data_IF_013244640355
#
_entry.id   IF_013244640355
#
_cell.length_a   1.000
_cell.length_b   1.000
_cell.length_c   1.000
_cell.angle_alpha   90.00
_cell.angle_beta   90.00
_cell.angle_gamma   90.00
#
_symmetry.space_group_name_H-M   'P 1'
#
loop_
_entity.id
_entity.type
_entity.pdbx_description
1 polymer ?
#
# COMPACT_ATOMS: atom_id res chain seq x y z
N UNK A 1 -19.53 11.17 -62.82
CA UNK A 1 -17.88 10.78 -63.06
C UNK A 1 -17.73 9.80 -62.37
N UNK A 2 -17.84 8.57 -62.47
CA UNK A 2 -17.52 7.45 -61.28
C UNK A 2 -15.97 7.06 -61.86
N UNK A 3 -15.25 6.37 -60.83
CA UNK A 3 -14.40 5.38 -61.18
C UNK A 3 -14.22 4.31 -59.59
N UNK A 4 -15.17 3.72 -59.66
CA UNK A 4 -14.52 2.04 -58.84
C UNK A 4 -13.46 1.12 -59.04
N UNK A 5 -12.32 0.87 -58.89
CA UNK A 5 -11.84 -0.78 -59.52
C UNK A 5 -11.38 -1.44 -58.41
N UNK A 6 -11.37 -2.69 -58.05
CA UNK A 6 -10.90 -3.99 -57.86
C UNK A 6 -10.04 -4.85 -58.86
N UNK A 7 -8.85 -5.06 -58.88
CA UNK A 7 -8.25 -5.65 -59.29
C UNK A 7 -7.10 -6.70 -58.75
N UNK A 8 -7.68 -8.25 -59.51
CA UNK A 8 -6.72 -9.18 -58.81
C UNK A 8 -5.58 -9.81 -59.12
N UNK A 9 -4.78 -10.78 -58.38
CA UNK A 9 -4.25 -11.61 -59.57
C UNK A 9 -3.24 -11.65 -60.37
N UNK A 10 -2.21 -12.14 -60.25
CA UNK A 10 -1.08 -11.85 -61.72
C UNK A 10 0.35 -12.77 -61.43
N UNK A 11 0.58 -13.87 -61.03
CA UNK A 11 1.85 -14.41 -61.03
C UNK A 11 3.29 -13.92 -61.06
N UNK A 12 4.17 -14.46 -60.62
CA UNK A 12 5.63 -14.57 -61.39
C UNK A 12 6.29 -14.89 -59.54
N UNK A 13 6.83 -16.58 -60.04
CA UNK A 13 7.79 -17.16 -59.95
C UNK A 13 9.32 -16.58 -60.27
N UNK A 14 10.59 -16.50 -60.80
CA UNK A 14 11.44 -18.05 -59.92
C UNK A 14 12.24 -17.49 -58.84
N UNK A 15 13.27 -18.71 -58.19
CA UNK A 15 14.49 -18.89 -58.02
C UNK A 15 15.00 -18.35 -57.07
N UNK A 16 15.58 -18.70 -56.12
CA UNK A 16 16.88 -17.99 -55.37
C UNK A 16 16.88 -19.31 -53.62
N UNK A 17 17.40 -19.95 -54.42
CA UNK A 17 18.05 -20.85 -53.15
C UNK A 17 19.02 -20.44 -52.20
N UNK A 18 18.98 -20.46 -50.58
CA UNK A 18 19.40 -20.49 -49.49
C UNK A 18 19.80 -21.32 -48.55
N UNK A 19 21.25 -21.93 -49.20
CA UNK A 19 22.04 -23.05 -48.41
C UNK A 19 21.69 -22.68 -46.54
N UNK A 20 21.49 -23.45 -45.97
CA UNK A 20 21.52 -23.14 -44.76
C UNK A 20 22.65 -24.00 -44.48
N UNK A 21 23.68 -23.01 -44.17
CA UNK A 21 25.01 -23.35 -43.58
C UNK A 21 25.27 -23.47 -42.35
N UNK A 22 25.36 -24.82 -42.32
CA UNK A 22 26.65 -25.51 -40.74
C UNK A 22 26.25 -25.08 -39.31
N UNK A 23 25.29 -26.08 -39.03
CA UNK A 23 25.55 -26.20 -37.87
C UNK A 23 25.94 -27.28 -37.48
N UNK A 24 27.13 -27.17 -37.25
CA UNK A 24 28.06 -28.21 -36.86
C UNK A 24 28.19 -29.25 -35.19
N UNK A 25 27.33 -30.15 -35.82
CA UNK A 25 27.63 -31.50 -35.19
C UNK A 25 28.42 -31.79 -34.20
N UNK A 26 28.68 -32.18 -32.72
CA UNK A 26 29.67 -32.53 -32.04
C UNK A 26 30.15 -33.96 -32.48
N UNK A 27 30.85 -34.04 -32.24
CA UNK A 27 31.96 -35.37 -33.29
C UNK A 27 31.50 -36.58 -32.11
N UNK A 28 30.55 -37.83 -32.17
CA UNK A 28 30.52 -38.85 -31.01
C UNK A 28 32.29 -39.65 -30.87
N UNK A 29 33.04 -39.22 -29.70
CA UNK A 29 33.88 -40.40 -29.49
C UNK A 29 33.11 -41.82 -29.72
N UNK A 30 33.95 -42.78 -30.47
CA UNK A 30 33.84 -44.12 -30.06
C UNK A 30 34.00 -44.96 -28.94
N UNK A 31 33.16 -45.78 -28.18
CA UNK A 31 32.86 -46.37 -27.34
C UNK A 31 34.46 -47.66 -27.59
N UNK A 32 35.07 -47.65 -26.71
CA UNK A 32 36.54 -48.76 -27.02
C UNK A 32 35.41 -50.27 -27.02
N UNK A 33 36.28 -51.43 -27.55
CA UNK A 33 35.61 -52.80 -27.98
C UNK A 33 35.69 -53.48 -26.72
N UNK A 34 34.37 -54.29 -25.97
CA UNK A 34 34.54 -55.63 -24.75
C UNK A 34 35.83 -56.21 -25.15
N UNK A 35 36.63 -56.57 -24.40
CA UNK A 35 37.76 -57.34 -24.07
C UNK A 35 37.11 -58.62 -24.08
N UNK A 36 37.33 -59.62 -24.57
CA UNK A 36 37.17 -61.04 -24.48
C UNK A 36 37.76 -62.14 -23.23
N UNK A 37 36.59 -62.45 -22.06
CA UNK A 37 36.67 -63.19 -21.24
C UNK A 37 37.28 -64.32 -21.67
N UNK A 38 38.47 -64.89 -21.30
CA UNK A 38 38.47 -66.20 -21.29
C UNK A 38 39.75 -66.83 -20.79
N UNK A 39 39.60 -67.76 -19.64
CA UNK A 39 40.50 -68.86 -19.65
C UNK A 39 42.19 -68.79 -19.06
N UNK A 40 42.55 -68.87 -17.55
CA UNK A 40 42.85 -69.99 -17.03
C UNK A 40 44.39 -69.98 -17.45
N UNK A 41 44.89 -69.48 -16.13
CA UNK A 41 46.29 -70.21 -15.23
C UNK A 41 46.22 -70.77 -14.11
N UNK A 42 45.59 -71.59 -14.71
CA UNK A 42 46.04 -73.08 -13.37
C UNK A 42 46.87 -73.02 -12.20
N UNK A 43 45.67 -73.35 -11.39
CA UNK A 43 46.41 -73.34 -9.91
C UNK A 43 46.94 -74.83 -9.99
N UNK A 44 47.97 -74.48 -9.27
CA UNK A 44 48.75 -76.31 -8.67
C UNK A 44 48.31 -76.59 -7.97
N UNK A 45 48.18 -78.17 -7.41
CA UNK A 45 47.33 -78.67 -6.61
C UNK A 45 48.10 -79.15 -5.54
N UNK A 46 47.29 -78.47 -4.41
CA UNK A 46 47.88 -78.74 -2.87
C UNK A 46 47.26 -77.51 -1.81
N UNK A 47 46.10 -76.91 -2.01
CA UNK A 47 45.44 -76.49 -0.80
C UNK A 47 44.12 -76.33 -1.15
N UNK A 48 43.37 -77.41 0.10
CA UNK A 48 41.76 -77.36 -0.06
C UNK A 48 41.74 -76.37 1.41
N UNK A 49 41.29 -75.26 1.89
CA UNK A 49 40.87 -74.61 3.38
C UNK A 49 39.66 -74.03 2.76
N UNK A 50 38.57 -73.73 3.39
CA UNK A 50 36.83 -73.98 3.18
C UNK A 50 36.27 -73.87 4.73
N UNK A 51 35.52 -72.90 5.41
CA UNK A 51 35.19 -71.86 5.13
C UNK A 51 35.06 -70.54 6.32
N UNK A 52 35.50 -69.71 5.95
CA UNK A 52 35.01 -68.31 6.74
C UNK A 52 34.09 -67.76 6.03
N UNK A 53 33.19 -67.01 6.37
CA UNK A 53 31.86 -65.86 6.12
C UNK A 53 32.74 -64.66 5.40
N UNK A 54 32.63 -64.38 3.72
CA UNK A 54 32.59 -62.83 3.72
C UNK A 54 31.93 -61.98 4.17
N UNK A 55 32.62 -60.85 4.54
CA UNK A 55 31.56 -59.46 4.83
C UNK A 55 30.82 -59.57 3.49
N UNK A 56 30.00 -58.77 3.87
CA UNK A 56 28.69 -58.51 2.73
C UNK A 56 29.40 -57.24 1.94
N UNK A 57 29.22 -57.45 0.56
CA UNK A 57 29.25 -56.62 0.00
C UNK A 57 28.52 -55.08 -0.35
N UNK A 58 28.70 -53.40 -0.48
CA UNK A 58 28.10 -52.28 -0.35
C UNK A 58 27.79 -52.32 -1.74
N UNK A 59 26.34 -52.38 -2.19
CA UNK A 59 25.67 -52.52 -3.15
C UNK A 59 25.69 -50.33 -3.15
N UNK A 60 25.52 -50.36 -4.65
CA UNK A 60 25.89 -48.69 -4.81
C UNK A 60 24.40 -48.27 -4.68
N UNK A 61 24.03 -47.61 -4.13
CA UNK A 61 22.28 -46.92 -3.77
C UNK A 61 21.84 -46.14 -5.04
N UNK A 62 21.38 -47.13 -6.25
CA UNK A 62 20.63 -46.10 -7.01
C UNK A 62 19.84 -45.03 -6.30
N UNK A 63 19.72 -43.34 -6.50
CA UNK A 63 18.33 -42.94 -6.35
C UNK A 63 17.55 -42.97 -7.01
N UNK A 64 16.55 -43.16 -7.18
CA UNK A 64 15.12 -43.34 -8.03
C UNK A 64 14.63 -42.12 -8.15
N UNK A 65 14.71 -42.09 -9.91
CA UNK A 65 14.46 -40.45 -10.40
C UNK A 65 13.03 -39.63 -9.72
N UNK A 66 12.72 -40.33 -9.48
CA UNK A 66 11.04 -40.46 -9.63
C UNK A 66 11.10 -39.88 -7.89
N UNK A 67 11.98 -39.37 -7.41
CA UNK A 67 11.82 -38.80 -5.92
C UNK A 67 12.38 -37.66 -5.77
N UNK A 68 13.21 -37.25 -6.96
CA UNK A 68 13.77 -36.02 -7.66
C UNK A 68 12.41 -35.33 -7.98
N UNK A 69 12.22 -36.25 -9.12
CA UNK A 69 10.91 -35.31 -9.26
C UNK A 69 9.60 -34.83 -9.01
N UNK A 70 9.20 -35.99 -8.07
CA UNK A 70 8.29 -35.53 -6.73
C UNK A 70 8.40 -33.97 -5.52
N UNK A 71 9.90 -33.99 -5.25
CA UNK A 71 10.25 -32.57 -4.68
C UNK A 71 10.09 -31.79 -5.95
N UNK A 72 10.27 -31.45 -6.61
CA UNK A 72 10.20 -30.51 -8.32
C UNK A 72 8.69 -30.11 -8.26
N UNK A 73 8.24 -31.20 -8.45
CA UNK A 73 6.77 -30.84 -8.69
C UNK A 73 5.99 -30.73 -7.74
N UNK A 74 6.12 -30.77 -6.64
CA UNK A 74 5.63 -30.42 -5.32
C UNK A 74 5.69 -28.80 -5.19
N UNK A 75 6.47 -27.79 -5.61
CA UNK A 75 6.71 -26.43 -5.75
C UNK A 75 5.60 -25.58 -6.96
N UNK A 76 5.60 -26.74 -7.79
CA UNK A 76 5.10 -25.90 -8.91
C UNK A 76 3.33 -25.92 -8.79
N UNK A 77 3.08 -27.42 -8.57
CA UNK A 77 1.32 -27.51 -8.69
C UNK A 77 0.91 -28.34 -7.73
N UNK A 78 0.23 -27.74 -6.67
CA UNK A 78 0.01 -28.46 -5.44
C UNK A 78 -0.46 -29.87 -5.17
N UNK A 79 -2.17 -29.89 -6.30
CA UNK A 79 -2.45 -31.16 -6.07
C UNK A 79 -1.68 -32.89 -6.51
N UNK A 80 -0.71 -32.48 -7.63
CA UNK A 80 -0.03 -33.67 -8.29
C UNK A 80 0.91 -33.91 -7.56
N UNK A 81 1.39 -33.11 -6.95
CA UNK A 81 3.01 -33.82 -5.71
C UNK A 81 2.47 -34.29 -4.63
N UNK A 82 1.17 -34.45 -3.83
CA UNK A 82 0.82 -35.17 -3.09
C UNK A 82 0.30 -37.20 -3.93
N UNK A 83 -0.34 -36.93 -4.71
CA UNK A 83 -0.74 -38.10 -5.75
C UNK A 83 0.34 -39.04 -6.11
N UNK A 84 1.54 -37.69 -6.53
CA UNK A 84 2.95 -39.21 -7.14
C UNK A 84 3.81 -39.25 -6.01
N UNK A 85 3.43 -38.49 -4.54
CA UNK A 85 4.09 -38.96 -3.40
C UNK A 85 3.70 -39.97 -3.20
N UNK A 86 2.80 -40.35 -2.79
CA UNK A 86 1.94 -41.63 -2.20
C UNK A 86 2.02 -43.29 -3.21
N UNK A 87 2.52 -42.55 -4.51
CA UNK A 87 2.57 -43.82 -5.59
C UNK A 87 4.06 -43.95 -5.42
N UNK A 88 5.07 -43.32 -5.54
CA UNK A 88 6.25 -43.15 -5.16
C UNK A 88 6.66 -44.12 -3.70
N UNK A 89 5.63 -43.72 -2.62
CA UNK A 89 6.12 -44.39 -1.59
C UNK A 89 5.33 -45.91 -1.74
N UNK A 90 4.54 -46.26 -2.02
CA UNK A 90 4.05 -47.81 -2.77
C UNK A 90 4.70 -48.38 -3.54
N UNK A 91 5.56 -48.13 -4.29
CA UNK A 91 6.74 -48.70 -5.41
C UNK A 91 7.84 -49.03 -4.04
N UNK A 92 8.73 -47.99 -3.68
CA UNK A 92 9.46 -47.83 -2.18
C UNK A 92 9.11 -48.93 -1.08
N UNK A 93 8.22 -49.42 -0.59
CA UNK A 93 7.69 -50.31 -0.16
C UNK A 93 7.85 -51.95 -0.15
N UNK A 94 7.75 -51.69 -1.99
CA UNK A 94 7.96 -53.02 -2.64
C UNK A 94 9.25 -53.71 -2.96
N UNK A 95 9.82 -52.47 -3.22
CA UNK A 95 11.19 -52.82 -4.20
C UNK A 95 12.71 -53.17 -2.96
N UNK A 96 11.92 -51.85 -1.90
CA UNK A 96 13.30 -52.28 -0.55
C UNK A 96 14.04 -51.49 -1.01
N UNK A 97 13.98 -49.87 -2.11
CA UNK A 97 14.91 -49.24 -2.32
C UNK A 97 15.79 -47.90 -1.42
N UNK A 98 16.93 -47.27 -1.13
CA UNK A 98 17.07 -46.35 -0.32
C UNK A 98 16.48 -44.65 -1.05
N UNK A 99 15.89 -44.00 -0.49
CA UNK A 99 14.86 -43.05 -0.15
C UNK A 99 13.83 -42.79 0.65
N UNK A 100 13.46 -43.72 1.37
CA UNK A 100 12.28 -43.63 2.18
C UNK A 100 11.94 -42.40 2.79
N UNK A 101 13.24 -41.68 3.40
CA UNK A 101 13.61 -40.51 4.47
C UNK A 101 12.87 -39.24 3.26
N UNK A 102 13.34 -39.43 2.17
CA UNK A 102 13.04 -38.01 0.85
C UNK A 102 11.92 -38.43 0.47
N UNK A 103 11.48 -39.67 0.17
CA UNK A 103 9.36 -39.74 -0.30
C UNK A 103 8.83 -39.25 0.78
N UNK A 104 9.31 -39.37 2.51
CA UNK A 104 8.67 -38.82 3.63
C UNK A 104 8.75 -37.61 4.27
N UNK A 105 9.61 -36.89 3.65
CA UNK A 105 10.08 -35.90 3.42
C UNK A 105 9.65 -34.75 2.82
N UNK A 106 9.25 -35.13 1.37
CA UNK A 106 8.34 -34.64 0.20
C UNK A 106 6.91 -34.43 0.44
N UNK A 107 6.59 -35.90 0.77
CA UNK A 107 4.77 -35.55 1.17
C UNK A 107 4.49 -34.64 2.82
N UNK A 108 5.32 -34.86 3.54
CA UNK A 108 5.17 -34.27 5.00
C UNK A 108 5.09 -32.33 4.29
N UNK A 109 6.19 -32.16 3.17
CA UNK A 109 6.24 -30.95 3.28
C UNK A 109 4.77 -30.83 1.99
N UNK A 110 4.57 -31.14 1.50
CA UNK A 110 3.20 -31.07 0.22
C UNK A 110 2.28 -30.62 1.41
N UNK A 111 1.91 -31.56 2.81
CA UNK A 111 0.44 -31.63 3.24
C UNK A 111 0.84 -30.60 4.28
N UNK A 112 1.74 -30.00 4.64
CA UNK A 112 2.10 -28.56 5.38
C UNK A 112 1.67 -27.49 4.81
N UNK A 113 2.18 -27.54 3.07
CA UNK A 113 2.12 -26.29 2.18
C UNK A 113 0.43 -26.42 1.61
N UNK A 114 -0.11 -27.36 1.66
CA UNK A 114 -1.43 -27.76 1.13
C UNK A 114 -2.47 -27.18 2.70
N UNK A 115 -1.89 -27.43 4.15
CA UNK A 115 -2.67 -26.94 5.46
C UNK A 115 -3.18 -25.86 5.53
N UNK A 116 -1.22 -24.75 5.16
CA UNK A 116 -1.12 -23.48 5.23
C UNK A 116 -1.74 -22.77 4.11
N UNK A 117 -2.01 -23.28 2.60
CA UNK A 117 -3.03 -23.06 1.93
C UNK A 117 -4.31 -22.70 2.18
N UNK A 118 -4.59 -23.49 2.44
CA UNK A 118 -6.37 -23.86 2.84
C UNK A 118 -6.69 -23.06 3.92
N UNK A 119 -5.71 -23.37 5.08
CA UNK A 119 -5.41 -21.93 6.60
C UNK A 119 -5.67 -20.46 5.80
N UNK A 120 -5.26 -20.58 5.10
CA UNK A 120 -5.08 -18.72 4.47
C UNK A 120 -6.15 -18.40 3.55
N UNK A 121 -6.66 -19.53 2.89
CA UNK A 121 -7.74 -19.38 1.94
C UNK A 121 -8.73 -19.22 2.64
N UNK A 122 -9.15 -20.01 3.99
CA UNK A 122 -10.17 -19.80 4.92
C UNK A 122 -10.73 -18.91 5.66
N UNK A 123 -9.43 -18.37 5.93
CA UNK A 123 -8.91 -17.02 6.85
C UNK A 123 -9.27 -15.74 5.65
N UNK A 124 -8.70 -15.57 4.31
CA UNK A 124 -9.43 -14.91 3.53
C UNK A 124 -11.21 -14.99 3.40
N UNK A 125 -11.07 -16.06 3.08
CA UNK A 125 -12.80 -16.69 2.59
C UNK A 125 -13.49 -16.01 4.00
N UNK A 126 -13.09 -16.32 5.56
CA UNK A 126 -14.03 -15.87 6.42
C UNK A 126 -13.67 -14.22 6.52
N UNK A 127 -12.29 -13.61 6.28
CA UNK A 127 -12.70 -12.32 5.77
C UNK A 127 -13.74 -10.81 5.02
N UNK A 128 -13.67 -12.25 4.13
CA UNK A 128 -14.76 -11.76 2.84
C UNK A 128 -16.52 -11.75 3.26
N UNK A 129 -16.74 -13.22 3.97
CA UNK A 129 -17.41 -13.74 4.71
C UNK A 129 -18.22 -12.83 5.72
N UNK A 130 -17.48 -12.49 6.73
CA UNK A 130 -17.68 -11.67 8.14
C UNK A 130 -17.79 -10.33 7.34
N UNK A 131 -18.75 -10.25 6.66
CA UNK A 131 -19.34 -8.32 6.27
C UNK A 131 -18.04 -7.35 5.94
N UNK A 132 -16.73 -7.92 6.42
CA UNK A 132 -15.54 -7.14 5.95
C UNK A 132 -15.84 -6.92 4.37
N UNK A 133 -16.75 -7.31 3.83
CA UNK A 133 -17.25 -6.75 2.38
C UNK A 133 -16.75 -4.54 2.46
N UNK A 134 -15.55 -4.17 2.19
CA UNK A 134 -15.39 -3.19 2.03
C UNK A 134 -16.81 -2.76 0.48
N UNK A 135 -17.93 -2.47 1.09
CA UNK A 135 -18.64 -1.30 0.10
C UNK A 135 -18.09 -0.50 -0.73
N UNK A 136 -16.87 -1.25 -1.74
CA UNK A 136 -16.26 -0.26 -2.52
C UNK A 136 -17.33 -0.16 -3.83
N UNK A 137 -18.41 0.63 -3.42
CA UNK A 137 -19.15 0.93 -4.15
C UNK A 137 -18.24 1.61 -4.79
N UNK A 138 -17.37 0.97 -6.43
CA UNK A 138 -16.42 1.64 -7.35
C UNK A 138 -16.84 3.03 -7.17
N UNK A 139 -16.10 4.24 -7.06
CA UNK A 139 -16.25 5.69 -6.95
C UNK A 139 -15.74 5.90 -8.50
N UNK A 140 -16.58 5.89 -9.43
CA UNK A 140 -16.45 5.80 -10.85
C UNK A 140 -17.10 7.01 -10.92
N UNK A 141 -16.47 8.13 -10.85
CA UNK A 141 -16.72 9.68 -11.33
C UNK A 141 -17.84 10.51 -10.85
N UNK A 142 -18.63 10.01 -10.18
CA UNK A 142 -19.76 11.08 -9.79
C UNK A 142 -19.72 10.90 -8.01
N UNK A 143 -19.79 11.97 -7.34
CA UNK A 143 -19.78 11.94 -5.67
C UNK A 143 -20.99 11.66 -5.39
N UNK A 144 -21.02 11.22 -3.92
CA UNK A 144 -22.39 10.76 -3.74
C UNK A 144 -23.40 11.88 -3.26
N UNK A 145 -24.82 11.24 -3.25
CA UNK A 145 -25.95 11.92 -3.14
C UNK A 145 -25.75 12.25 -1.45
N UNK A 146 -24.70 11.46 -0.48
CA UNK A 146 -24.42 11.23 0.66
C UNK A 146 -23.44 10.63 1.13
N UNK A 147 -22.62 11.50 2.15
CA UNK A 147 -21.05 10.60 2.57
C UNK A 147 -21.48 9.66 3.69
N UNK A 148 -20.47 8.94 3.95
CA UNK A 148 -21.01 7.47 4.75
C UNK A 148 -20.63 7.94 5.85
N UNK A 149 -21.56 7.67 6.57
CA UNK A 149 -21.58 7.38 7.92
C UNK A 149 -20.12 7.47 9.17
N UNK A 150 -20.24 5.84 8.50
CA UNK A 150 -18.96 4.98 9.16
C UNK A 150 -17.86 4.51 8.27
N UNK A 151 -16.48 4.55 8.30
CA UNK A 151 -15.38 4.08 7.91
C UNK A 151 -14.50 4.14 8.79
N UNK A 152 -12.75 3.90 8.20
CA UNK A 152 -11.97 3.85 8.52
C UNK A 152 -11.58 5.78 8.98
N UNK A 153 -10.73 5.50 9.70
CA UNK A 153 -9.83 6.66 10.46
C UNK A 153 -8.80 6.48 9.86
N UNK A 154 -7.62 6.93 8.63
CA UNK A 154 -6.41 7.00 8.17
C UNK A 154 -5.12 7.27 9.51
N UNK A 155 -4.28 6.30 9.45
CA UNK A 155 -3.14 6.01 10.01
C UNK A 155 -2.78 7.93 10.03
N UNK A 156 -1.57 8.43 10.77
CA UNK A 156 -1.04 9.15 10.68
C UNK A 156 -2.17 10.46 11.20
N UNK A 157 -3.46 10.58 11.61
CA UNK A 157 -4.14 11.15 12.01
C UNK A 157 -4.68 10.84 13.33
N UNK A 158 -4.51 12.00 14.19
CA UNK A 158 -4.80 12.40 15.53
C UNK A 158 -6.40 12.28 15.54
N UNK A 159 -6.86 11.76 16.86
CA UNK A 159 -8.17 12.06 17.28
C UNK A 159 -8.98 13.16 17.25
N UNK A 160 -8.42 14.15 16.88
CA UNK A 160 -9.12 15.55 16.52
C UNK A 160 -9.13 15.95 15.04
N UNK A 161 -8.92 14.89 14.35
CA UNK A 161 -9.50 14.74 12.69
C UNK A 161 -8.05 15.97 12.28
N UNK A 162 -6.66 15.94 12.82
CA UNK A 162 -5.43 16.64 12.13
C UNK A 162 -4.84 16.07 12.08
N UNK A 163 -3.72 16.26 10.75
CA UNK A 163 -2.26 15.56 10.42
C UNK A 163 -1.37 16.41 11.20
N UNK A 164 -0.49 15.82 11.82
CA UNK A 164 0.32 16.87 12.69
C UNK A 164 1.99 16.66 11.41
N UNK A 165 2.42 17.77 11.29
CA UNK A 165 3.75 17.35 10.65
C UNK A 165 4.82 18.19 11.33
N UNK A 166 5.90 17.42 11.45
CA UNK A 166 7.53 17.72 12.46
C UNK A 166 8.01 18.46 11.28
N UNK A 167 9.21 18.65 11.46
CA UNK A 167 10.84 18.79 10.90
C UNK A 167 10.87 17.74 9.81
N UNK A 168 11.14 18.18 8.68
CA UNK A 168 11.52 17.96 7.04
C UNK A 168 10.00 17.56 6.89
N UNK A 169 9.17 17.92 7.02
CA UNK A 169 7.86 17.19 6.45
C UNK A 169 7.29 15.92 7.35
N UNK A 170 8.08 15.76 7.88
CA UNK A 170 7.60 14.42 9.51
C UNK A 170 6.24 14.43 9.06
N UNK A 171 5.53 13.64 9.12
CA UNK A 171 4.31 13.19 10.10
C UNK A 171 4.20 12.52 10.99
N UNK A 172 3.69 12.93 12.37
CA UNK A 172 3.29 12.26 13.68
C UNK A 172 2.86 10.96 13.48
N UNK A 173 3.44 9.49 13.95
CA UNK A 173 2.64 8.69 13.43
C UNK A 173 1.01 8.85 14.61
N UNK A 174 0.18 7.92 14.03
CA UNK A 174 -1.14 7.74 15.13
C UNK A 174 -2.08 6.66 14.12
N UNK A 175 -2.17 5.50 15.22
CA UNK A 175 -2.70 4.24 14.75
C UNK A 175 -4.10 4.78 14.17
N UNK A 176 -4.12 3.70 13.24
CA UNK A 176 -5.43 3.93 12.56
C UNK A 176 -6.76 3.52 13.50
N UNK A 177 -7.81 3.70 13.03
CA UNK A 177 -8.81 3.60 13.74
C UNK A 177 -10.22 3.26 13.17
N UNK A 178 -11.55 3.06 13.51
CA UNK A 178 -12.97 3.80 12.98
C UNK A 178 -13.41 4.56 13.80
N UNK A 179 -14.46 5.30 12.89
CA UNK A 179 -14.81 6.42 13.08
C UNK A 179 -16.51 6.15 12.58
N UNK A 180 -17.34 6.90 13.48
CA UNK A 180 -18.79 7.01 13.17
C UNK A 180 -19.17 8.41 13.57
N UNK A 181 -19.95 9.06 12.71
CA UNK A 181 -20.00 9.92 12.59
C UNK A 181 -21.28 10.26 13.71
N UNK A 182 -22.11 9.46 13.69
CA UNK A 182 -23.70 8.81 14.26
C UNK A 182 -23.21 9.14 15.93
N UNK A 183 -21.94 8.89 16.26
CA UNK A 183 -21.36 8.97 17.76
C UNK A 183 -20.96 10.49 18.46
N UNK A 184 -21.01 11.48 17.20
CA UNK A 184 -20.51 12.43 17.54
C UNK A 184 -21.62 13.44 18.11
N UNK A 185 -21.56 14.28 19.14
CA UNK A 185 -22.85 14.85 19.31
C UNK A 185 -23.33 15.63 18.27
N UNK A 186 -24.60 16.70 18.46
CA UNK A 186 -25.10 17.63 17.84
C UNK A 186 -24.62 18.77 17.84
N UNK A 187 -23.91 19.55 17.05
CA UNK A 187 -23.53 21.08 17.46
C UNK A 187 -24.01 21.05 18.79
N UNK A 188 -23.56 22.25 19.06
CA UNK A 188 -24.34 23.11 20.50
C UNK A 188 -24.61 24.73 19.41
N UNK A 189 -26.26 24.81 19.17
CA UNK A 189 -26.86 25.86 19.02
C UNK A 189 -25.76 27.23 19.66
N UNK A 190 -25.79 27.29 20.61
CA UNK A 190 -25.16 28.19 21.60
C UNK A 190 -23.49 28.34 21.74
N UNK A 191 -22.85 27.63 20.84
CA UNK A 191 -21.24 27.52 20.48
C UNK A 191 -21.10 28.68 19.92
N UNK A 192 -20.05 29.31 20.27
CA UNK A 192 -19.56 30.56 19.85
C UNK A 192 -19.48 30.72 18.09
N UNK A 193 -19.83 31.79 17.42
CA UNK A 193 -20.30 31.82 16.35
C UNK A 193 -19.31 32.02 15.59
N UNK A 194 -17.58 32.20 16.05
CA UNK A 194 -16.38 32.31 15.42
C UNK A 194 -15.31 31.45 16.18
N UNK A 195 -15.16 30.17 16.29
CA UNK A 195 -13.89 29.74 17.04
C UNK A 195 -13.87 29.52 18.51
N UNK A 196 -13.72 28.04 18.81
CA UNK A 196 -13.55 28.00 20.07
C UNK A 196 -12.21 28.18 20.95
N UNK A 197 -12.06 28.75 22.07
CA UNK A 197 -10.47 29.09 22.62
C UNK A 197 -9.99 27.86 23.05
N UNK A 198 -11.03 26.74 23.41
CA UNK A 198 -10.98 25.71 23.56
C UNK A 198 -10.79 24.48 23.12
N UNK A 199 -10.94 24.58 21.71
CA UNK A 199 -11.08 23.72 20.64
C UNK A 199 -10.25 22.14 21.05
N UNK A 200 -10.35 20.96 20.94
CA UNK A 200 -9.72 19.92 21.44
C UNK A 200 -8.51 20.00 21.40
N UNK A 201 -7.34 19.31 22.07
CA UNK A 201 -6.38 19.09 21.90
C UNK A 201 -5.16 20.65 20.90
N UNK A 202 -5.74 21.54 21.07
CA UNK A 202 -4.84 22.55 20.83
C UNK A 202 -4.23 23.42 21.79
N UNK A 203 -4.08 22.94 23.06
CA UNK A 203 -3.16 23.21 24.46
C UNK A 203 -2.13 23.40 24.04
N UNK A 204 -1.57 24.39 24.50
CA UNK A 204 0.22 24.42 24.38
C UNK A 204 0.93 23.56 24.73
N UNK A 205 2.15 23.40 23.65
CA UNK A 205 3.01 22.65 24.04
C UNK A 205 4.18 22.95 25.37
N UNK A 206 4.51 21.62 26.29
CA UNK A 206 5.49 22.07 26.83
C UNK A 206 6.91 22.60 26.62
N UNK A 207 7.18 23.52 27.61
CA UNK A 207 8.21 23.99 27.53
C UNK A 207 9.17 23.32 26.71
N UNK A 208 9.94 24.17 26.17
CA UNK A 208 11.35 23.58 25.24
C UNK A 208 10.86 22.68 24.38
N UNK A 209 9.58 22.25 24.34
CA UNK A 209 8.56 21.77 22.70
C UNK A 209 8.52 22.54 21.69
N UNK A 210 8.40 22.05 20.61
CA UNK A 210 8.12 23.51 19.22
C UNK A 210 6.87 23.75 19.52
N UNK A 211 6.41 24.75 19.50
CA UNK A 211 4.92 25.44 19.65
C UNK A 211 3.56 24.77 18.70
N UNK A 212 2.81 24.85 19.28
CA UNK A 212 1.66 23.75 18.35
C UNK A 212 0.79 25.03 17.17
N UNK A 213 1.23 24.73 16.18
CA UNK A 213 0.34 25.55 14.68
C UNK A 213 -0.92 24.64 14.89
N UNK A 214 -2.43 25.13 15.01
CA UNK A 214 -3.11 24.18 13.92
C UNK A 214 -3.81 25.02 13.31
N UNK A 215 -3.94 24.25 12.35
CA UNK A 215 -5.15 25.32 11.38
C UNK A 215 -6.24 24.32 10.31
N UNK A 216 -7.55 24.58 10.77
CA UNK A 216 -8.65 24.03 10.19
C UNK A 216 -8.66 24.81 8.63
N UNK A 217 -8.75 23.93 7.88
CA UNK A 217 -9.07 24.26 6.51
C UNK A 217 -9.59 23.57 5.44
N UNK A 218 -10.49 23.91 4.72
CA UNK A 218 -10.64 23.75 3.60
C UNK A 218 -10.36 23.63 2.05
N UNK A 219 -10.01 22.61 1.22
CA UNK A 219 -9.57 22.71 -0.14
C UNK A 219 -10.48 23.38 -0.68
N UNK A 220 -11.42 23.62 -0.88
CA UNK A 220 -12.19 24.13 -1.64
C UNK A 220 -12.10 25.87 -1.28
N UNK A 221 -11.57 26.66 0.16
CA UNK A 221 -11.58 27.50 0.46
C UNK A 221 -10.57 28.91 -0.34
N UNK A 222 -10.83 29.82 -0.46
CA UNK A 222 -9.78 30.86 -1.35
C UNK A 222 -9.59 31.36 -0.24
N UNK A 223 -9.95 31.74 1.18
CA UNK A 223 -8.98 32.03 2.08
C UNK A 223 -8.17 31.21 2.55
N UNK A 224 -7.91 29.58 2.81
CA UNK A 224 -7.01 28.61 2.91
C UNK A 224 -6.29 29.02 2.37
N UNK A 225 -6.73 29.18 0.88
CA UNK A 225 -5.38 29.03 -0.12
C UNK A 225 -4.30 30.51 0.26
N UNK A 226 -5.02 31.61 0.31
CA UNK A 226 -4.55 32.50 0.77
C UNK A 226 -3.61 32.69 1.96
N UNK A 227 -3.97 32.10 3.04
CA UNK A 227 -3.67 31.74 4.01
C UNK A 227 -2.46 30.91 3.92
N UNK A 228 -2.60 29.78 3.11
CA UNK A 228 -1.29 28.84 2.75
C UNK A 228 -0.18 29.49 1.96
N UNK A 229 -0.53 30.65 0.89
CA UNK A 229 0.37 31.07 0.31
C UNK A 229 1.38 32.13 0.84
N UNK A 230 0.03 32.88 1.88
CA UNK A 230 1.19 34.16 2.44
C UNK A 230 1.89 33.45 3.61
N UNK A 231 1.71 32.66 4.25
CA UNK A 231 2.22 31.78 5.69
C UNK A 231 2.74 30.46 5.38
N UNK A 232 2.62 29.95 4.86
CA UNK A 232 3.05 28.43 4.47
C UNK A 232 4.46 28.06 4.70
N UNK A 233 5.43 29.01 3.49
CA UNK A 233 7.07 28.88 3.44
C UNK A 233 7.92 29.30 4.81
N UNK A 234 7.43 30.38 5.45
CA UNK A 234 7.23 30.73 6.96
C UNK A 234 7.40 29.50 7.89
N UNK A 235 6.08 28.86 7.98
CA UNK A 235 5.80 27.94 8.51
C UNK A 235 6.41 26.82 8.43
N UNK A 236 6.68 26.37 7.04
CA UNK A 236 7.30 25.07 6.68
C UNK A 236 9.60 25.46 7.49
N UNK A 237 9.35 26.56 6.81
CA UNK A 237 11.05 26.99 7.73
C UNK A 237 10.99 26.66 9.29
N UNK A 238 10.41 27.28 9.83
CA UNK A 238 9.25 27.13 11.32
C UNK A 238 9.44 25.45 11.81
N UNK A 239 9.31 25.06 11.35
CA UNK A 239 9.09 23.73 11.44
C UNK A 239 10.14 22.94 10.96
N UNK A 240 10.61 23.35 10.20
CA UNK A 240 12.03 22.96 9.81
C UNK A 240 13.06 22.65 10.84
N UNK A 241 13.25 23.88 11.28
CA UNK A 241 13.89 24.19 12.68
C UNK A 241 13.46 23.53 13.75
N UNK A 242 12.30 22.95 13.75
CA UNK A 242 11.78 22.56 14.96
C UNK A 242 11.06 23.58 16.08
N UNK A 243 11.19 24.43 15.56
CA UNK A 243 10.73 25.98 16.48
C UNK A 243 9.00 25.49 16.60
N UNK A 244 8.49 25.06 15.57
CA UNK A 244 6.97 24.61 15.68
C UNK A 244 6.85 23.03 14.96
N UNK A 245 5.36 22.32 15.57
CA UNK A 245 4.45 21.14 14.98
C UNK A 245 3.35 21.94 14.19
N UNK A 246 3.16 21.74 12.95
CA UNK A 246 2.30 22.35 12.00
C UNK A 246 1.34 21.24 11.96
N UNK A 247 -0.24 21.47 12.74
CA UNK A 247 -1.32 20.61 12.44
C UNK A 247 -2.01 21.03 11.30
N UNK A 248 -2.94 20.43 10.04
CA UNK A 248 -3.54 21.07 9.30
C UNK A 248 -4.68 19.85 9.95
N UNK A 249 -5.94 20.43 10.26
CA UNK A 249 -7.51 19.70 10.15
C UNK A 249 -8.48 20.51 9.27
N UNK A 250 -8.74 18.98 7.55
CA UNK A 250 -9.45 18.98 7.15
C UNK A 250 -10.67 19.40 7.30
N UNK A 251 -11.49 20.20 7.23
CA UNK A 251 -12.77 20.71 7.22
C UNK A 251 -13.54 20.24 5.66
N UNK A 252 -14.97 19.85 5.97
CA UNK A 252 -15.45 20.18 4.50
C UNK A 252 -16.87 20.91 4.60
N UNK A 253 -16.57 22.41 4.71
CA UNK A 253 -17.70 23.54 4.98
C UNK A 253 -18.28 23.72 3.71
N UNK A 254 -17.14 23.67 2.84
CA UNK A 254 -18.09 24.04 1.42
C UNK A 254 -18.52 23.04 0.78
N UNK A 255 -18.94 21.73 1.08
CA UNK A 255 -19.35 20.80 0.45
C UNK A 255 -21.03 21.12 -0.37
N UNK A 256 -21.56 22.16 0.15
CA UNK A 256 -22.90 22.05 0.05
C UNK A 256 -23.02 22.92 -0.83
N UNK A 257 -21.69 23.87 -1.19
CA UNK A 257 -21.67 24.90 -2.33
C UNK A 257 -21.31 23.95 -3.48
N UNK A 258 -20.70 22.97 -3.48
CA UNK A 258 -20.06 22.15 -4.53
C UNK A 258 -21.27 21.38 -5.06
N UNK A 259 -21.39 20.91 -6.42
CA UNK A 259 -22.43 19.99 -6.76
C UNK A 259 -21.28 18.47 -6.64
N UNK A 260 -20.34 18.45 -6.27
CA UNK A 260 -19.68 16.84 -6.37
C UNK A 260 -19.00 16.66 -5.06
N UNK A 261 -19.14 17.60 -3.80
CA UNK A 261 -18.54 17.56 -2.54
C UNK A 261 -17.37 17.92 -2.49
N UNK A 262 -16.84 18.41 -3.13
CA UNK A 262 -15.28 18.59 -3.64
C UNK A 262 -14.41 18.81 -2.38
N UNK A 263 -14.93 18.96 -1.37
CA UNK A 263 -14.13 19.44 0.12
C UNK A 263 -13.84 18.16 0.92
N UNK A 264 -14.46 17.26 0.83
CA UNK A 264 -14.75 15.88 1.57
C UNK A 264 -13.70 15.29 0.40
N UNK A 265 -13.88 15.20 -1.16
CA UNK A 265 -13.30 14.74 -1.44
C UNK A 265 -12.01 14.98 -1.96
N UNK A 266 -11.19 16.26 -1.34
CA UNK A 266 -9.94 16.39 -1.49
C UNK A 266 -9.61 16.34 -0.12
N UNK A 267 -9.87 16.46 0.76
CA UNK A 267 -10.07 15.82 2.18
C UNK A 267 -9.84 14.37 2.36
N UNK A 268 -10.43 13.46 1.94
CA UNK A 268 -10.16 11.93 1.88
C UNK A 268 -9.12 11.56 1.22
N UNK A 269 -8.49 12.47 -0.29
CA UNK A 269 -7.27 12.46 -1.13
C UNK A 269 -6.28 12.34 -0.30
N UNK A 270 -6.42 13.68 0.30
CA UNK A 270 -5.42 14.20 1.37
C UNK A 270 -4.79 13.20 2.27
N UNK A 271 -6.13 12.45 3.08
CA UNK A 271 -6.35 11.27 3.71
C UNK A 271 -5.21 10.21 3.69
N UNK A 272 -5.68 9.94 2.37
CA UNK A 272 -4.60 8.98 1.76
C UNK A 272 -3.20 8.73 1.38
N UNK A 273 -3.36 10.24 1.07
CA UNK A 273 -1.70 10.33 1.00
C UNK A 273 -0.94 10.38 2.40
N UNK A 274 -1.71 10.80 3.57
CA UNK A 274 -1.01 11.00 4.53
C UNK A 274 -0.80 9.44 5.59
N UNK A 275 -1.64 8.59 4.79
CA UNK A 275 -1.81 7.50 5.83
C UNK A 275 -0.85 6.44 5.11
N UNK A 276 -0.42 6.65 3.53
CA UNK A 276 0.70 5.88 2.80
C UNK A 276 1.35 6.24 2.24
N UNK A 277 1.87 7.67 2.29
CA UNK A 277 2.99 8.38 1.86
C UNK A 277 3.11 9.44 2.20
N UNK A 278 3.13 9.80 4.09
CA UNK A 278 2.96 10.85 5.05
C UNK A 278 4.24 11.98 4.76
N UNK A 279 5.28 11.36 4.10
CA UNK A 279 6.72 11.97 3.68
C UNK A 279 6.10 12.71 2.34
N UNK A 280 5.05 12.66 1.61
CA UNK A 280 4.35 13.61 0.42
C UNK A 280 3.43 14.27 0.99
N UNK A 281 2.44 14.08 2.21
CA UNK A 281 1.72 15.06 2.35
C UNK A 281 1.56 16.74 2.32
N UNK A 282 2.46 17.06 2.99
CA UNK A 282 3.15 18.76 2.76
C UNK A 282 3.32 18.89 1.22
N UNK A 283 3.97 18.59 -0.06
CA UNK A 283 3.48 18.41 -1.28
C UNK A 283 2.37 18.21 -1.77
N UNK A 284 1.49 17.40 -0.99
CA UNK A 284 0.23 17.57 -1.73
C UNK A 284 -0.64 18.26 -1.49
N UNK A 285 -0.47 18.92 0.05
CA UNK A 285 -1.78 20.08 0.04
C UNK A 285 -1.08 20.85 -0.82
N UNK A 286 0.15 21.24 -0.91
CA UNK A 286 0.53 22.37 -2.06
C UNK A 286 0.45 22.10 -3.39
N UNK A 287 -0.24 21.34 -4.08
CA UNK A 287 -0.05 21.05 -5.20
C UNK A 287 -1.98 20.77 -5.31
N UNK A 288 -3.08 20.63 -3.82
CA UNK A 288 -4.19 20.97 -3.99
C UNK A 288 -4.48 22.42 -3.95
N UNK A 289 -3.81 23.44 -3.05
CA UNK A 289 -3.85 24.71 -3.41
C UNK A 289 -3.49 25.42 -4.41
N UNK A 290 -2.48 24.96 -5.14
CA UNK A 290 -1.82 25.36 -6.25
C UNK A 290 -2.73 25.05 -7.45
N UNK A 291 -3.47 24.36 -7.08
CA UNK A 291 -4.84 23.85 -8.21
C UNK A 291 -6.07 23.48 -7.42
N UNK A 292 -6.27 24.69 -6.76
CA UNK A 292 -7.50 25.03 -5.79
C UNK A 292 -9.12 25.64 -6.95
N UNK A 293 -9.99 25.07 -7.20
CA UNK A 293 -10.77 25.50 -8.67
C UNK A 293 -11.36 26.25 -8.11
N UNK A 294 -12.03 26.91 -8.57
CA UNK A 294 -13.38 28.16 -8.27
C UNK A 294 -14.09 27.75 -7.23
N UNK A 295 -14.61 28.07 -6.46
CA UNK A 295 -15.25 28.00 -5.45
C UNK A 295 -16.78 28.19 -6.28
N UNK A 296 -17.92 26.84 -5.66
CA UNK A 296 -19.05 26.54 -6.28
C UNK A 296 -19.45 25.85 -7.10
N UNK A 297 -18.59 25.89 -8.16
CA UNK A 297 -18.43 24.88 -9.61
C UNK A 297 -18.43 23.04 -8.63
N UNK A 298 -18.02 22.09 -9.63
CA UNK A 298 -17.85 20.88 -9.25
C UNK A 298 -16.64 20.52 -8.27
N UNK A 299 -15.48 21.54 -8.63
CA UNK A 299 -14.35 21.24 -8.04
C UNK A 299 -13.68 20.03 -9.05
N UNK A 300 -12.50 19.51 -8.51
CA UNK A 300 -11.53 18.73 -9.63
C UNK A 300 -12.64 17.33 -9.84
N UNK A 301 -12.29 16.70 -10.43
CA UNK A 301 -12.24 15.18 -10.83
C UNK A 301 -11.60 14.45 -9.56
N UNK A 302 -12.31 13.46 -9.59
CA UNK A 302 -11.02 12.02 -8.42
C UNK A 302 -10.01 11.68 -9.42
N UNK A 303 -10.17 11.54 -10.83
CA UNK A 303 -8.88 11.86 -11.95
C UNK A 303 -8.16 12.53 -11.39
N UNK A 304 -8.34 13.65 -11.83
CA UNK A 304 -7.68 15.30 -11.48
C UNK A 304 -6.64 15.31 -10.06
N UNK A 305 -7.32 14.78 -9.04
CA UNK A 305 -7.30 14.08 -7.61
C UNK A 305 -5.65 13.62 -7.49
N UNK A 306 -5.97 11.97 -8.12
CA UNK A 306 -4.86 11.07 -7.99
C UNK A 306 -3.59 11.85 -8.97
N UNK A 307 -4.25 12.77 -10.36
CA UNK A 307 -3.11 13.21 -10.84
C UNK A 307 -2.21 14.26 -10.13
N UNK A 308 -2.56 14.66 -9.31
CA UNK A 308 -2.04 15.88 -8.22
C UNK A 308 -1.37 15.38 -7.45
N UNK A 309 -1.85 13.46 -6.53
CA UNK A 309 -1.36 13.24 -5.59
C UNK A 309 0.13 12.35 -6.50
N UNK A 310 -0.30 11.94 -7.87
CA UNK A 310 1.23 11.35 -8.66
C UNK A 310 1.99 12.88 -8.54
N UNK A 311 1.65 13.39 -8.72
CA UNK A 311 2.53 14.64 -9.37
C UNK A 311 3.31 14.98 -7.70
N UNK A 312 2.76 15.30 -6.88
CA UNK A 312 3.19 15.14 -5.35
C UNK A 312 4.43 13.83 -5.16
N UNK A 313 4.27 13.08 -5.71
CA UNK A 313 5.21 11.59 -5.96
C UNK A 313 4.09 10.61 -4.97
N UNK A 314 2.74 10.58 -5.03
CA UNK A 314 2.45 9.61 -4.39
C UNK A 314 1.19 8.60 -4.91
N UNK A 315 1.19 7.31 -5.55
CA UNK A 315 0.32 6.77 -5.53
C UNK A 315 -0.80 6.44 -4.70
N UNK A 316 -2.32 6.49 -4.69
CA UNK A 316 -2.95 6.62 -3.90
C UNK A 316 -4.62 6.33 -4.56
N UNK A 317 -4.43 6.13 -5.95
CA UNK A 317 -5.26 5.41 -6.97
C UNK A 317 -6.68 4.83 -6.31
N UNK A 318 -6.14 3.99 -5.52
CA UNK A 318 -7.33 2.89 -5.57
C UNK A 318 -7.84 3.24 -4.06
N UNK A 319 -6.89 4.17 -3.13
CA UNK A 319 -7.64 4.91 -2.18
C UNK A 319 -8.58 6.01 -2.55
N UNK A 320 -7.88 6.63 -3.25
CA UNK A 320 -9.44 7.53 -3.97
C UNK A 320 -10.64 7.25 -4.73
N UNK A 321 -10.43 6.31 -5.48
CA UNK A 321 -11.85 5.27 -6.54
C UNK A 321 -12.43 4.91 -5.35
N UNK A 322 -12.10 3.81 -4.44
CA UNK A 322 -12.46 3.30 -3.54
C UNK A 322 -13.03 4.49 -2.04
N UNK A 323 -12.96 5.47 -2.13
CA UNK A 323 -13.80 6.51 -1.16
C UNK A 323 -13.17 6.43 -0.03
N UNK A 324 -11.85 5.75 0.44
CA UNK A 324 -11.83 5.20 1.91
C UNK A 324 -11.99 6.04 2.40
N UNK A 325 -11.82 7.08 2.77
CA UNK A 325 -11.51 8.48 4.06
C UNK A 325 -12.81 9.10 3.94
N UNK A 326 -13.56 9.13 2.56
CA UNK A 326 -15.06 9.83 2.46
C UNK A 326 -15.91 10.25 4.41
N UNK A 327 -15.71 9.06 4.68
CA UNK A 327 -16.39 9.02 6.09
C UNK A 327 -15.56 10.03 7.22
N UNK A 328 -14.42 9.38 7.05
CA UNK A 328 -13.47 10.12 7.83
C UNK A 328 -13.43 11.63 7.75
N UNK A 329 -13.40 12.38 6.21
CA UNK A 329 -13.46 14.05 5.57
C UNK A 329 -15.01 14.20 7.02
N UNK A 330 -15.77 13.63 6.15
CA UNK A 330 -17.00 14.15 7.14
C UNK A 330 -17.21 14.64 8.56
N UNK A 331 -16.60 13.38 9.52
CA UNK A 331 -16.29 12.96 10.66
C UNK A 331 -14.92 14.41 11.22
N UNK A 332 -14.41 14.50 10.44
CA UNK A 332 -13.26 15.33 10.99
C UNK A 332 -14.17 17.05 10.83
N UNK A 333 -15.10 16.92 9.73
CA UNK A 333 -15.69 18.68 9.79
C UNK A 333 -17.10 19.03 10.71
N UNK A 334 -17.55 17.23 10.53
CA UNK A 334 -18.49 17.34 12.25
C UNK A 334 -17.76 17.62 13.92
N UNK A 335 -17.00 17.03 13.78
CA UNK A 335 -16.05 17.23 14.75
C UNK A 335 -15.89 18.79 15.31
N UNK A 336 -15.10 19.51 14.11
CA UNK A 336 -15.02 20.76 13.90
C UNK A 336 -16.37 21.96 14.48
N UNK A 337 -17.25 21.56 13.40
CA UNK A 337 -18.30 22.02 13.83
C UNK A 337 -18.88 22.40 15.76
N UNK A 338 -18.94 20.74 16.05
CA UNK A 338 -19.54 20.11 17.36
C UNK A 338 -18.21 21.11 18.38
N UNK A 339 -16.90 21.18 17.88
CA UNK A 339 -16.06 21.80 18.86
C UNK A 339 -16.30 23.24 18.43
N UNK A 340 -17.10 24.28 18.05
CA UNK A 340 -17.43 25.45 17.71
C UNK A 340 -16.50 25.97 16.96
N UNK A 341 -16.01 25.59 15.72
CA UNK A 341 -15.34 25.82 14.75
C UNK A 341 -16.47 25.98 13.44
N UNK A 342 -16.69 27.07 12.76
CA UNK A 342 -17.86 26.91 11.80
C UNK A 342 -17.20 28.20 10.98
N UNK A 343 -15.97 28.51 10.30
CA UNK A 343 -15.04 28.86 9.51
C UNK A 343 -14.04 28.57 9.02
N UNK A 344 -13.67 28.77 8.19
CA UNK A 344 -12.26 27.90 7.53
C UNK A 344 -11.71 29.43 6.84
N UNK A 345 -10.19 30.00 6.63
CA UNK A 345 -9.25 29.46 7.93
C UNK A 345 -9.38 29.55 9.49
N UNK A 346 -9.16 28.97 10.37
CA UNK A 346 -9.57 28.66 11.85
C UNK A 346 -7.96 28.67 12.18
N UNK A 347 -6.94 29.31 12.63
CA UNK A 347 -5.76 28.98 13.49
C UNK A 347 -5.20 29.08 14.88
N UNK A 348 -4.68 28.26 15.59
CA UNK A 348 -4.21 28.70 17.03
C UNK A 348 -2.80 28.44 16.94
N UNK A 349 -2.25 29.20 17.85
CA UNK A 349 -0.66 29.07 17.91
C UNK A 349 -0.85 29.01 19.77
N UNK A 350 -0.32 27.51 20.26
CA UNK A 350 -0.64 26.97 21.68
C UNK A 350 -1.88 27.34 22.48
N UNK A 351 -2.89 27.40 21.65
CA UNK A 351 -4.13 27.23 22.07
C UNK A 351 -4.77 28.64 22.25
N UNK A 352 -4.36 29.74 21.55
CA UNK A 352 -4.52 31.06 21.71
C UNK A 352 -5.22 30.86 20.32
N UNK A 353 -6.15 31.61 19.63
CA UNK A 353 -6.98 31.48 18.21
C UNK A 353 -6.51 32.88 17.68
N UNK A 354 -5.93 32.84 16.59
CA UNK A 354 -5.45 34.21 15.71
C UNK A 354 -6.75 34.67 15.41
N UNK A 355 -6.64 36.29 15.89
CA UNK A 355 -7.94 37.51 15.26
C UNK A 355 -8.59 37.49 16.22
N UNK A 356 -8.06 37.30 17.22
CA UNK A 356 -8.91 36.91 18.59
C UNK A 356 -7.86 37.91 19.96
N UNK A 357 -8.37 38.89 20.77
CA UNK A 357 -7.76 39.35 21.78
C UNK A 357 -6.76 40.62 21.21
N UNK A 358 -5.57 40.45 21.86
CA UNK A 358 -4.22 40.73 21.48
C UNK A 358 -3.85 40.87 20.30
N UNK A 359 -4.42 39.86 19.56
CA UNK A 359 -3.96 39.50 17.57
C UNK A 359 -4.83 40.03 17.01
N UNK A 360 -5.85 40.98 17.21
CA UNK A 360 -6.95 41.47 16.20
C UNK A 360 -6.06 42.26 15.60
N UNK A 361 -6.10 41.79 14.51
CA UNK A 361 -5.82 43.28 13.36
C UNK A 361 -3.95 42.72 12.72
N UNK A 362 -3.72 41.94 13.42
CA UNK A 362 -2.59 41.44 13.16
C UNK A 362 -2.52 40.55 12.40
N UNK A 363 -1.48 40.00 11.55
CA UNK A 363 -1.22 39.15 10.33
C UNK A 363 -0.58 37.82 11.32
N UNK A 364 -0.79 36.85 10.71
CA UNK A 364 -0.74 35.40 11.11
C UNK A 364 0.58 35.28 11.54
N UNK A 365 1.80 35.44 11.12
CA UNK A 365 3.27 35.41 11.47
C UNK A 365 3.59 36.85 12.62
N UNK A 366 2.78 37.74 12.54
CA UNK A 366 3.08 38.25 14.08
C UNK A 366 2.41 38.11 14.85
N UNK A 367 1.36 37.41 14.53
CA UNK A 367 0.71 36.36 15.83
C UNK A 367 1.75 35.27 16.35
N UNK A 368 2.66 35.02 15.38
CA UNK A 368 3.08 33.90 15.80
C UNK A 368 4.24 33.83 16.46
N UNK A 369 4.67 35.08 15.88
CA UNK A 369 6.12 35.53 16.42
C UNK A 369 6.07 36.18 17.94
N UNK A 370 4.78 36.63 18.12
CA UNK A 370 5.07 37.01 19.24
C UNK A 370 4.83 35.79 20.09
N UNK A 371 4.03 34.97 20.07
CA UNK A 371 3.80 33.82 21.04
C UNK A 371 5.50 33.11 20.96
N UNK A 372 5.96 32.43 19.94
CA UNK A 372 7.30 32.18 20.65
C UNK A 372 8.49 33.01 20.92
N UNK A 373 8.53 34.02 20.96
CA UNK A 373 9.14 35.37 21.47
C UNK A 373 8.56 35.25 23.15
N UNK A 374 6.92 35.08 23.54
CA UNK A 374 7.08 34.78 24.84
C UNK A 374 7.22 33.87 25.29
N UNK A 375 7.54 32.50 24.63
CA UNK A 375 7.98 31.37 24.70
C UNK A 375 9.73 31.45 24.96
N UNK A 376 10.40 32.57 24.62
CA UNK A 376 11.87 32.60 24.89
C UNK A 376 11.92 33.15 26.32
N UNK A 377 11.04 34.02 26.64
CA UNK A 377 11.23 34.60 27.97
C UNK A 377 10.36 34.11 29.47
N UNK A 378 9.65 33.13 29.29
CA UNK A 378 8.79 32.39 29.83
C UNK A 378 9.74 30.74 30.35
#
# INVERSE_FOLDING_TARGET
MLVTTWGTWGSCAPEGALRMSNYQQPDPRPWPPPQPESADKQRSPWTDTWQGYPPPAQTPQRTEPLAIASLICAVVVNVLGIVFGHIALARIRRSGDGGRGLAVAGLVIGYTSFVIAALAGTLVFVLIASGVTTNATQWTGTSPSRLPDQGPSPANMNANGGIVLGAGGSVVPAPASNIDTTTLPSPDPAAPTFGNPNAPGIQAAPKGQPAKVVVYIDFACPACANFHDTNGPALDLLRNQGKITLEYRPVNFLDDRSTTRYSSRASAAAACVANSHPDKFAAFVDQLYAHQPVEGPAGLSNQQLKSLASGAGADVATCIDGGTYLAWARYSGRLALDSGINGTPTAYVDGNRWGDGTSTGMSFLQFLQADLTSREVN
#
